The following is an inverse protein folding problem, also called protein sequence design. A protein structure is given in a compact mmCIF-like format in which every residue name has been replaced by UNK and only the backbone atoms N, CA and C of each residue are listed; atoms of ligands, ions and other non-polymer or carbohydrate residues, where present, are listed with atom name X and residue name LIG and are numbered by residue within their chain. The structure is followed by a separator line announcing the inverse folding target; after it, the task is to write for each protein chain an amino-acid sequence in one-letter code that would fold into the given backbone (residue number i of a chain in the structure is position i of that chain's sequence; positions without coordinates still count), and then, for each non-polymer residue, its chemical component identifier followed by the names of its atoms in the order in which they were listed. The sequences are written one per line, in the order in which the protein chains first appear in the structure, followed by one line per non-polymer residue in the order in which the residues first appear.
data_IF_274169618399
#
_entry.id   IF_274169618399
#
_cell.length_a   1.000
_cell.length_b   1.000
_cell.length_c   1.000
_cell.angle_alpha   90.00
_cell.angle_beta   90.00
_cell.angle_gamma   90.00
#
_symmetry.space_group_name_H-M   'P 1'
#
loop_
_entity.id
_entity.type
_entity.pdbx_description
1 polymer ?
#
# COMPACT_ATOMS: atom_id res chain seq x y z
N UNK A 1 19.78 -14.71 -9.46
CA UNK A 1 18.44 -14.32 -8.10
C UNK A 1 19.80 -13.75 -7.53
N UNK A 2 21.09 -14.02 -7.19
CA UNK A 2 21.88 -12.96 -5.89
C UNK A 2 21.85 -11.05 -6.57
N UNK A 3 21.82 -11.16 -7.66
CA UNK A 3 22.51 -9.41 -8.09
C UNK A 3 20.89 -9.26 -8.19
N UNK A 4 19.91 -9.32 -8.34
CA UNK A 4 19.13 -8.81 -8.30
C UNK A 4 18.25 -8.47 -6.41
N UNK A 5 18.51 -9.52 -5.41
CA UNK A 5 18.17 -9.37 -4.18
C UNK A 5 19.80 -8.34 -3.71
N UNK A 6 20.57 -8.39 -4.00
CA UNK A 6 21.16 -6.88 -4.19
C UNK A 6 21.11 -5.35 -4.46
N UNK A 7 20.51 -5.65 -5.30
CA UNK A 7 20.23 -4.15 -6.23
C UNK A 7 18.68 -3.61 -5.64
N UNK A 8 17.90 -5.16 -5.07
CA UNK A 8 16.79 -4.56 -4.63
C UNK A 8 16.34 -3.56 -3.25
N UNK A 9 17.02 -3.84 -2.20
CA UNK A 9 17.20 -2.51 -0.82
C UNK A 9 17.25 -1.13 -1.40
N UNK A 10 18.81 -0.88 -2.23
CA UNK A 10 18.93 0.35 -2.21
C UNK A 10 18.43 0.97 -3.14
N UNK A 11 17.46 0.24 -4.10
CA UNK A 11 16.36 0.33 -5.44
C UNK A 11 14.93 1.21 -4.45
N UNK A 12 14.78 0.44 -3.50
CA UNK A 12 13.70 0.18 -2.50
C UNK A 12 13.49 1.75 -1.63
N UNK A 13 15.14 1.69 -1.31
CA UNK A 13 15.88 2.94 -0.25
C UNK A 13 15.26 4.36 -1.13
N UNK A 14 15.81 4.15 -2.20
CA UNK A 14 15.91 5.41 -3.25
C UNK A 14 14.45 5.79 -3.27
N UNK A 15 13.58 4.48 -3.74
CA UNK A 15 12.09 4.86 -4.13
C UNK A 15 11.01 5.60 -2.62
N UNK A 16 11.56 5.65 -1.82
CA UNK A 16 10.97 5.84 -0.48
C UNK A 16 11.41 7.23 -0.31
N UNK A 17 12.88 7.14 -0.18
CA UNK A 17 13.44 8.93 0.21
C UNK A 17 13.01 9.76 -1.24
N UNK A 18 12.68 9.68 -2.32
CA UNK A 18 12.28 9.90 -3.20
C UNK A 18 10.61 10.11 -3.42
N UNK A 19 10.03 9.68 -3.08
CA UNK A 19 8.30 9.63 -2.55
C UNK A 19 8.43 10.65 -1.98
N UNK A 20 9.10 10.25 -0.44
CA UNK A 20 8.70 11.37 0.80
C UNK A 20 9.04 12.63 0.20
N UNK A 21 10.11 13.11 -0.19
CA UNK A 21 10.54 14.53 -1.04
C UNK A 21 9.84 14.94 -1.16
N UNK A 22 8.96 14.55 -2.32
CA UNK A 22 7.62 14.40 -3.24
C UNK A 22 6.85 15.36 -2.08
N UNK A 23 6.62 14.82 -1.08
CA UNK A 23 5.33 14.34 -0.50
C UNK A 23 5.51 16.30 0.55
N UNK A 24 4.62 17.11 0.13
CA UNK A 24 4.12 18.33 0.78
C UNK A 24 3.53 18.41 1.78
N UNK A 25 3.79 18.21 3.00
CA UNK A 25 3.48 18.14 4.51
C UNK A 25 1.67 19.21 4.47
N UNK A 26 2.34 20.40 4.19
CA UNK A 26 1.48 22.03 4.07
C UNK A 26 0.03 21.32 3.38
N UNK A 27 -0.07 20.21 2.54
CA UNK A 27 -1.49 20.22 1.98
C UNK A 27 -2.09 19.20 2.55
N UNK A 28 -1.55 18.24 3.73
CA UNK A 28 -2.46 17.36 4.54
C UNK A 28 -3.65 18.07 5.33
N UNK A 29 -3.42 19.39 5.72
CA UNK A 29 -4.85 19.99 6.13
C UNK A 29 -5.79 20.23 5.40
N UNK A 30 -5.65 20.32 4.01
CA UNK A 30 -6.40 21.32 2.42
C UNK A 30 -6.68 19.35 2.24
N UNK A 31 -6.43 18.29 2.47
CA UNK A 31 -6.75 17.44 2.57
C UNK A 31 -8.25 16.67 2.87
N UNK A 32 -8.22 17.24 4.24
CA UNK A 32 -9.59 17.10 4.97
C UNK A 32 -10.43 15.91 4.76
N UNK A 33 -11.64 15.53 5.31
CA UNK A 33 -12.75 15.06 5.44
C UNK A 33 -12.44 14.05 4.00
N UNK A 34 -12.50 14.68 2.76
CA UNK A 34 -12.61 14.09 2.01
C UNK A 34 -10.67 13.20 1.50
N UNK A 35 -9.65 13.04 1.84
CA UNK A 35 -8.92 12.56 2.15
C UNK A 35 -9.08 11.16 3.31
N UNK A 36 -9.83 11.45 3.89
CA UNK A 36 -10.22 10.37 4.94
C UNK A 36 -11.17 9.21 4.84
N UNK A 37 -12.41 10.37 3.78
CA UNK A 37 -13.20 9.27 3.19
C UNK A 37 -12.30 8.36 2.09
N UNK A 38 -11.41 9.15 1.25
CA UNK A 38 -11.12 8.49 0.02
C UNK A 38 -9.84 7.37 0.42
N UNK A 39 -9.31 7.17 1.69
CA UNK A 39 -8.47 6.39 2.66
C UNK A 39 -9.53 5.06 2.99
N UNK A 40 -10.17 5.30 3.77
CA UNK A 40 -10.78 4.48 4.07
C UNK A 40 -12.12 3.80 2.88
N UNK A 41 -12.10 4.15 2.17
CA UNK A 41 -13.07 3.20 1.57
C UNK A 41 -12.12 3.03 0.18
N UNK A 42 -10.87 3.02 -0.20
CA UNK A 42 -9.81 2.56 -0.88
C UNK A 42 -9.44 0.99 -0.08
N UNK A 43 -9.52 1.02 1.46
CA UNK A 43 -9.13 -0.15 2.22
C UNK A 43 -10.36 -1.00 2.19
N UNK A 44 -10.95 -0.43 2.54
CA UNK A 44 -12.77 -1.27 2.04
C UNK A 44 -12.48 -2.10 1.14
N UNK A 45 -12.51 -0.82 0.23
CA UNK A 45 -12.90 -2.07 -1.09
C UNK A 45 -11.53 -2.87 -1.54
N UNK A 46 -10.53 -2.81 -1.54
CA UNK A 46 -9.24 -3.42 -1.77
C UNK A 46 -10.00 -4.71 -0.24
N UNK A 47 -9.96 -4.74 0.48
CA UNK A 47 -10.65 -6.00 1.49
C UNK A 47 -11.72 -6.96 0.61
N UNK A 48 -12.50 -6.27 0.64
CA UNK A 48 -13.89 -6.93 -0.14
C UNK A 48 -13.78 -7.13 -1.36
N UNK A 49 -12.95 -6.69 -2.20
CA UNK A 49 -12.71 -7.22 -3.73
C UNK A 49 -11.73 -8.12 -3.64
N UNK A 50 -10.94 -8.38 -3.01
CA UNK A 50 -9.25 -9.76 -2.33
C UNK A 50 -10.54 -10.56 -2.31
N UNK A 51 -11.18 -10.17 -0.90
CA UNK A 51 -12.11 -11.48 -0.70
C UNK A 51 -13.14 -12.14 -1.45
N UNK A 52 -13.71 -10.89 -1.93
CA UNK A 52 -15.19 -11.37 -3.14
C UNK A 52 -13.99 -12.13 -4.64
N UNK A 53 -12.92 -11.96 -4.49
CA UNK A 53 -11.67 -12.62 -6.10
C UNK A 53 -11.81 -13.76 -5.50
N UNK A 54 -11.07 -14.15 -4.23
CA UNK A 54 -10.65 -15.14 -3.89
C UNK A 54 -12.00 -16.15 -3.23
N UNK A 55 -13.13 -15.78 -2.87
CA UNK A 55 -14.01 -16.19 -3.13
C UNK A 55 -14.57 -17.16 -3.84
N UNK A 56 -14.67 -16.41 -5.41
CA UNK A 56 -15.48 -16.87 -6.62
C UNK A 56 -13.89 -17.81 -7.41
N UNK A 57 -12.66 -17.93 -6.75
CA UNK A 57 -12.32 -18.74 -7.29
C UNK A 57 -11.98 -19.95 -6.34
N UNK A 58 -12.71 -20.14 -5.07
CA UNK A 58 -12.97 -21.18 -4.08
C UNK A 58 -11.30 -21.54 -3.69
N UNK A 59 -10.27 -20.07 -3.03
CA UNK A 59 -9.54 -20.02 -2.73
C UNK A 59 -10.13 -20.52 -1.20
N UNK A 60 -8.51 -21.00 -0.38
CA UNK A 60 -8.76 -21.37 0.63
C UNK A 60 -9.60 -20.38 1.85
N UNK A 61 -10.10 -21.09 3.30
CA UNK A 61 -10.72 -19.40 3.68
C UNK A 61 -8.97 -18.76 4.65
N UNK A 62 -7.77 -19.22 4.94
CA UNK A 62 -7.03 -18.09 4.74
C UNK A 62 -7.10 -17.22 3.91
N UNK A 63 -6.89 -17.63 2.54
CA UNK A 63 -6.58 -16.69 1.45
C UNK A 63 -7.50 -16.03 1.49
N UNK A 64 -8.38 -16.20 1.70
CA UNK A 64 -9.74 -15.12 1.50
C UNK A 64 -10.19 -13.78 2.81
N UNK A 65 -9.58 -14.48 3.89
CA UNK A 65 -9.57 -13.38 5.00
C UNK A 65 -8.07 -12.68 4.77
N UNK A 66 -7.14 -13.23 4.89
CA UNK A 66 -5.59 -12.36 4.48
C UNK A 66 -4.90 -11.86 3.60
N UNK A 67 -5.91 -12.33 2.47
CA UNK A 67 -5.38 -11.73 1.12
C UNK A 67 -5.57 -10.28 1.17
N UNK A 68 -6.75 -9.66 1.24
CA UNK A 68 -7.04 -8.26 1.32
C UNK A 68 -5.85 -7.39 2.35
N UNK A 69 -5.73 -7.97 3.54
CA UNK A 69 -4.64 -6.79 4.63
C UNK A 69 -3.35 -6.60 3.60
N UNK A 70 -3.04 -8.37 3.06
CA UNK A 70 -1.99 -8.51 2.64
C UNK A 70 -1.64 -7.72 1.13
N UNK A 71 -2.22 -7.41 0.61
CA UNK A 71 -2.08 -6.30 -0.50
C UNK A 71 -2.49 -4.89 0.31
N UNK A 72 -2.55 -4.71 1.00
CA UNK A 72 -2.53 -3.49 1.65
C UNK A 72 -1.54 -2.13 1.27
N UNK A 73 -0.09 -2.32 1.16
CA UNK A 73 0.88 -1.55 0.44
C UNK A 73 0.78 -1.30 -1.11
N UNK A 74 0.54 0.08 -1.24
CA UNK A 74 0.41 0.66 -2.94
C UNK A 74 1.01 1.74 -3.19
N UNK A 75 2.07 2.06 -3.27
CA UNK A 75 2.79 2.94 -3.99
C UNK A 75 2.73 3.61 -5.39
N UNK A 76 3.52 2.73 -6.29
CA UNK A 76 3.97 3.10 -7.55
C UNK A 76 3.03 3.59 -8.41
N UNK A 77 2.27 2.62 -8.87
CA UNK A 77 1.02 2.62 -9.32
C UNK A 77 0.17 4.15 -9.44
N UNK A 78 -0.16 4.36 -8.23
CA UNK A 78 -0.93 5.70 -7.40
C UNK A 78 0.17 6.85 -7.61
N UNK A 79 0.90 7.10 -7.30
CA UNK A 79 2.31 8.06 -7.85
C UNK A 79 1.70 8.45 -8.95
N UNK A 80 2.14 7.32 -10.06
CA UNK A 80 2.57 7.50 -11.68
C UNK A 80 1.07 8.02 -11.94
N UNK A 81 -0.33 7.65 -11.33
CA UNK A 81 -1.46 7.92 -12.03
C UNK A 81 -1.77 9.24 -11.35
N UNK A 82 -1.27 10.07 -10.70
CA UNK A 82 -1.65 11.43 -9.74
C UNK A 82 -0.87 12.41 -10.77
N UNK A 83 0.28 12.09 -11.22
CA UNK A 83 1.28 12.77 -12.06
C UNK A 83 0.24 12.89 -13.20
N UNK A 84 -0.45 12.04 -13.88
CA UNK A 84 -1.41 11.95 -15.44
C UNK A 84 -2.68 12.92 -15.06
N UNK A 85 -3.45 12.96 -13.70
CA UNK A 85 -4.19 13.40 -13.36
C UNK A 85 -4.02 14.86 -13.26
N UNK A 86 -2.91 15.13 -13.17
CA UNK A 86 -2.36 17.14 -12.54
C UNK A 86 -2.12 17.70 -14.45
N UNK A 87 -2.02 16.40 -15.72
CA UNK A 87 -2.56 16.86 -16.62
C UNK A 87 -3.40 16.82 -17.43
N UNK A 88 -4.49 16.06 -17.10
CA UNK A 88 -5.84 16.38 -17.63
C UNK A 88 -7.06 17.08 -17.10
N UNK A 89 -6.84 16.80 -15.96
CA UNK A 89 -7.33 17.86 -15.02
C UNK A 89 -6.74 18.92 -13.88
N UNK A 90 -6.04 19.97 -14.88
CA UNK A 90 -5.53 21.00 -14.46
C UNK A 90 -5.62 21.30 -12.88
N UNK A 91 -7.41 22.08 -13.14
CA UNK A 91 -7.51 22.78 -11.87
C UNK A 91 -7.64 22.33 -10.55
N UNK A 92 -7.98 20.71 -10.53
CA UNK A 92 -8.34 20.32 -9.51
C UNK A 92 -6.80 19.02 -9.18
N UNK A 93 -5.89 18.90 -9.95
CA UNK A 93 -5.10 18.23 -10.19
C UNK A 93 -4.31 18.28 -8.65
N UNK A 94 -3.64 19.24 -8.70
CA UNK A 94 -2.86 19.21 -7.40
C UNK A 94 -3.40 18.75 -5.96
N UNK A 95 -5.27 18.80 -5.97
CA UNK A 95 -5.61 18.79 -4.80
C UNK A 95 -5.86 16.93 -4.79
N UNK A 96 -5.69 16.47 -6.20
CA UNK A 96 -6.12 14.98 -6.33
C UNK A 96 -4.32 14.86 -6.16
N UNK A 97 -3.50 15.01 -6.21
CA UNK A 97 -2.16 14.35 -6.05
C UNK A 97 -1.64 14.41 -4.36
N UNK A 98 -2.37 15.56 -4.19
CA UNK A 98 -2.38 15.91 -2.41
C UNK A 98 -2.91 14.33 -1.88
N UNK A 99 -4.23 14.47 -2.10
CA UNK A 99 -4.55 13.20 -1.58
C UNK A 99 -4.38 11.55 -1.68
N UNK A 100 -3.93 11.41 -2.66
CA UNK A 100 -3.16 10.04 -3.26
C UNK A 100 -1.52 10.51 -2.59
N UNK A 101 -0.99 11.19 -2.65
CA UNK A 101 0.08 11.20 -1.67
C UNK A 101 -0.29 11.31 -0.23
N UNK A 102 -0.55 11.28 0.41
CA UNK A 102 -1.18 11.72 1.74
C UNK A 102 -1.38 9.95 2.15
N UNK A 103 -2.83 9.41 0.89
CA UNK A 103 -2.98 8.46 1.11
C UNK A 103 -1.95 6.84 1.00
N UNK A 104 -1.16 7.33 0.49
CA UNK A 104 0.02 6.32 0.19
C UNK A 104 1.08 6.39 1.28
N UNK A 105 1.03 7.58 1.78
CA UNK A 105 2.26 7.22 2.36
C UNK A 105 1.29 6.37 3.92
N UNK A 106 0.44 6.80 4.30
CA UNK A 106 -0.17 5.78 5.24
C UNK A 106 0.11 4.34 4.96
N UNK A 107 -0.32 4.26 3.65
CA UNK A 107 -0.41 3.13 3.43
C UNK A 107 0.76 2.50 3.42
N UNK A 108 2.21 2.91 3.14
CA UNK A 108 3.48 2.78 3.05
C UNK A 108 3.86 2.49 4.44
N UNK A 109 3.50 3.27 5.46
CA UNK A 109 4.08 3.21 6.53
C UNK A 109 3.33 2.16 7.46
N UNK A 110 2.04 1.87 6.95
CA UNK A 110 1.27 0.80 7.95
C UNK A 110 0.89 -0.57 7.29
N UNK A 111 1.55 -0.64 5.69
CA UNK A 111 1.10 -1.64 4.65
C UNK A 111 1.93 -2.69 4.73
N UNK A 112 3.27 -2.34 5.12
CA UNK A 112 4.37 -3.99 5.67
C UNK A 112 4.11 -4.69 7.05
N UNK A 113 3.88 -3.53 8.15
CA UNK A 113 3.14 -4.69 9.13
C UNK A 113 1.60 -5.22 8.91
N UNK A 114 0.98 -4.38 8.49
CA UNK A 114 -0.24 -5.16 7.97
C UNK A 114 0.38 -6.37 7.45
N UNK A 115 0.91 -6.56 6.46
CA UNK A 115 1.02 -7.52 5.72
C UNK A 115 2.26 -8.51 6.29
N UNK A 116 2.83 -8.69 7.16
CA UNK A 116 3.69 -9.02 8.19
C UNK A 116 2.40 -9.67 9.17
N UNK A 117 2.12 -8.78 9.69
CA UNK A 117 0.95 -10.05 10.52
C UNK A 117 -0.37 -10.70 9.86
N UNK A 118 -0.71 -10.34 8.98
CA UNK A 118 -1.65 -10.97 7.90
C UNK A 118 -0.85 -12.31 7.19
N UNK A 119 0.41 -12.34 6.90
CA UNK A 119 1.11 -13.62 6.16
C UNK A 119 1.75 -14.72 7.69
N UNK A 120 1.98 -14.19 8.17
CA UNK A 120 2.38 -14.62 9.92
C UNK A 120 0.74 -15.63 10.40
N UNK A 121 -0.11 -14.99 10.37
CA UNK A 121 -1.10 -15.37 10.76
C UNK A 121 -1.80 -16.30 9.61
N UNK A 122 -1.43 -16.17 8.54
CA UNK A 122 -1.98 -16.75 7.65
C UNK A 122 -0.71 -18.16 7.28
N UNK A 123 -0.08 -18.44 8.42
CA UNK A 123 1.30 -19.29 8.04
C UNK A 123 1.91 -19.61 7.21
N UNK A 124 1.81 -18.57 6.13
CA UNK A 124 2.81 -18.31 5.38
C UNK A 124 3.96 -18.06 5.61
N UNK A 125 4.49 -17.16 6.79
CA UNK A 125 5.80 -17.12 7.52
C UNK A 125 5.52 -17.27 9.08
N UNK A 126 7.08 -18.12 8.82
CA UNK A 126 7.14 -18.66 10.62
C UNK A 126 8.24 -17.56 11.13
N UNK A 127 7.92 -17.00 11.61
CA UNK A 127 8.94 -16.01 12.82
C UNK A 127 10.19 -16.75 13.03
N UNK A 128 10.81 -15.74 12.70
CA UNK A 128 12.64 -16.12 13.16
C UNK A 128 12.52 -16.84 14.53
N UNK A 129 11.65 -16.31 15.68
CA UNK A 129 12.18 -16.62 16.81
C UNK A 129 11.93 -18.40 17.08
N UNK A 130 11.06 -18.98 16.16
CA UNK A 130 10.37 -20.56 16.04
C UNK A 130 11.59 -21.00 15.54
N UNK A 131 12.69 -20.74 14.22
CA UNK A 131 13.87 -21.30 14.12
C UNK A 131 14.80 -21.68 14.77
N UNK A 132 15.11 -20.45 15.88
CA UNK A 132 16.20 -21.27 16.95
C UNK A 132 15.92 -21.54 18.00
N UNK A 133 14.41 -22.42 17.55
CA UNK A 133 14.07 -23.45 18.98
C UNK A 133 14.05 -25.19 18.36
N UNK A 134 14.23 -25.32 17.17
CA UNK A 134 14.41 -26.77 16.41
C UNK A 134 16.06 -27.20 15.89
#
# INVERSE_FOLDING_TARGET
MKLTDGLTPPIFMLFFVLSGAELDLSVVPTVGLFGIIYIIMRVVGKMCGASFGAALCKADKNIRKYLGPALMPQAGVAIGLSLVATRIVPQHGAQIRAIILCGTLIYELIGPVVTKISLTKAGEIVPAERESKT
#
